data_IF_431281758826
#
_entry.id   IF_431281758826
#
_cell.length_a   1.000
_cell.length_b   1.000
_cell.length_c   1.000
_cell.angle_alpha   90.00
_cell.angle_beta   90.00
_cell.angle_gamma   90.00
#
_symmetry.space_group_name_H-M   'P 1'
#
loop_
_entity.id
_entity.type
_entity.pdbx_description
1 polymer ?
#
# COMPACT_ATOMS: atom_id res chain seq x y z
N UNK A 1 8.27 14.39 -9.63
CA UNK A 1 8.01 13.34 -10.09
C UNK A 1 6.31 13.51 -8.95
N UNK A 2 5.30 12.99 -9.51
CA UNK A 2 4.09 12.95 -8.87
C UNK A 2 3.98 11.91 -8.06
N UNK A 3 3.46 11.61 -7.26
CA UNK A 3 3.16 10.10 -6.17
C UNK A 3 1.49 9.94 -6.01
N UNK A 4 1.05 9.28 -6.06
CA UNK A 4 -0.61 9.33 -5.71
C UNK A 4 -0.37 7.98 -4.76
N UNK A 5 -0.90 8.88 -3.48
CA UNK A 5 -1.63 7.97 -2.50
C UNK A 5 -3.16 7.36 -1.93
N UNK A 6 -3.00 6.47 -2.01
CA UNK A 6 -4.57 5.54 -1.74
C UNK A 6 -4.59 4.72 -0.84
N UNK A 7 -5.56 5.68 0.27
CA UNK A 7 -5.62 4.91 1.63
C UNK A 7 -7.12 4.21 0.98
N UNK A 8 -7.13 3.00 1.18
CA UNK A 8 -8.02 2.27 1.25
C UNK A 8 -9.11 2.42 1.82
N UNK A 9 -10.83 2.63 1.49
CA UNK A 9 -12.04 2.60 2.36
C UNK A 9 -12.31 3.65 2.57
N UNK A 10 -11.05 4.71 2.65
CA UNK A 10 -11.09 6.46 3.67
C UNK A 10 -12.28 7.10 2.71
N UNK A 11 -13.28 7.74 3.38
CA UNK A 11 -14.20 8.81 2.89
C UNK A 11 -15.75 8.34 2.57
N UNK A 12 -15.76 6.35 2.52
CA UNK A 12 -16.95 6.02 1.48
C UNK A 12 -17.51 4.84 2.13
N UNK A 13 -16.44 4.10 2.92
CA UNK A 13 -16.93 2.73 3.88
C UNK A 13 -16.04 2.76 4.36
N UNK A 14 -16.13 1.49 5.94
CA UNK A 14 -15.24 0.82 6.80
C UNK A 14 -14.00 0.28 6.25
N UNK A 15 -14.08 -0.16 5.21
CA UNK A 15 -13.62 -1.34 4.61
C UNK A 15 -14.15 -2.42 5.35
N UNK A 16 -13.11 -3.98 5.31
CA UNK A 16 -12.77 -4.79 6.15
C UNK A 16 -12.95 -3.89 7.87
N UNK A 17 -14.08 -5.27 7.97
CA UNK A 17 -13.77 -4.83 9.65
C UNK A 17 -13.39 -6.22 9.93
N UNK A 18 -13.23 -6.48 10.98
CA UNK A 18 -12.52 -7.96 12.08
C UNK A 18 -13.96 -7.90 12.05
N UNK A 19 -13.96 -9.27 11.47
CA UNK A 19 -14.78 -10.72 11.69
C UNK A 19 -15.04 -10.97 13.79
N UNK A 20 -15.81 -10.09 14.48
CA UNK A 20 -15.94 -10.60 15.53
C UNK A 20 -16.41 -11.71 16.25
N UNK A 21 -15.28 -12.48 17.20
CA UNK A 21 -15.01 -13.56 17.30
C UNK A 21 -15.04 -13.52 19.02
N UNK A 22 -15.51 -15.17 19.51
CA UNK A 22 -15.92 -15.41 20.93
C UNK A 22 -14.59 -14.51 21.47
N UNK A 23 -14.31 -13.75 22.36
CA UNK A 23 -13.14 -13.53 23.22
C UNK A 23 -12.57 -12.44 22.75
N UNK A 24 -12.55 -11.85 21.11
CA UNK A 24 -11.75 -10.68 20.46
C UNK A 24 -12.37 -9.90 20.99
N UNK A 25 -11.40 -8.83 21.34
CA UNK A 25 -11.58 -7.43 21.96
C UNK A 25 -11.35 -6.15 21.04
N UNK A 26 -10.39 -6.25 19.94
CA UNK A 26 -9.81 -5.56 19.03
C UNK A 26 -11.17 -5.54 18.03
N UNK A 27 -11.37 -4.18 17.81
CA UNK A 27 -12.53 -3.85 16.72
C UNK A 27 -11.83 -2.99 15.85
N UNK A 28 -11.16 -3.26 14.76
CA UNK A 28 -10.16 -2.75 13.85
C UNK A 28 -10.91 -2.23 12.77
N UNK A 29 -11.20 -0.95 12.05
CA UNK A 29 -11.51 -0.52 11.40
C UNK A 29 -10.42 -0.26 9.92
N UNK A 30 -10.55 -1.02 8.94
CA UNK A 30 -9.34 -1.13 7.88
C UNK A 30 -8.83 0.60 7.65
N UNK A 31 -10.03 1.13 7.25
CA UNK A 31 -10.07 2.58 6.93
C UNK A 31 -9.30 3.60 7.97
N UNK A 32 -8.91 3.32 9.36
CA UNK A 32 -8.63 4.02 10.26
C UNK A 32 -7.03 3.65 9.91
N UNK A 33 -6.24 1.97 9.99
CA UNK A 33 -5.65 1.69 9.53
C UNK A 33 -4.72 2.19 8.11
N UNK A 34 -4.93 2.13 7.15
CA UNK A 34 -4.89 2.71 6.16
C UNK A 34 -5.00 4.02 5.63
N UNK A 35 -5.39 4.74 6.54
CA UNK A 35 -5.30 6.49 6.73
C UNK A 35 -4.21 6.36 7.60
N UNK A 36 -4.34 5.81 8.54
CA UNK A 36 -2.86 5.98 9.59
C UNK A 36 -1.31 5.86 9.05
N UNK A 37 -1.10 4.75 8.13
CA UNK A 37 0.08 4.25 7.29
C UNK A 37 0.10 4.97 6.04
N UNK A 38 -0.94 5.65 5.44
CA UNK A 38 -0.63 6.71 4.37
C UNK A 38 -0.30 8.05 4.95
N UNK A 39 -0.99 8.82 5.95
CA UNK A 39 -0.44 9.88 6.41
C UNK A 39 1.16 9.95 6.90
N UNK A 40 1.29 8.32 7.30
CA UNK A 40 3.24 8.72 7.74
C UNK A 40 4.40 8.33 6.68
N UNK A 41 3.41 7.35 5.35
CA UNK A 41 3.78 7.70 3.92
C UNK A 41 4.03 8.83 3.46
N UNK A 42 2.95 9.72 3.58
CA UNK A 42 2.50 11.47 3.38
C UNK A 42 3.78 12.29 4.16
N UNK A 43 3.81 12.18 5.00
CA UNK A 43 4.84 12.67 6.27
C UNK A 43 6.33 12.29 5.91
N UNK A 44 6.69 11.06 5.52
CA UNK A 44 8.02 10.50 4.92
C UNK A 44 8.25 11.43 3.21
N UNK A 45 7.37 11.48 2.50
CA UNK A 45 7.95 11.88 0.67
C UNK A 45 7.95 13.46 1.62
N UNK A 46 7.19 14.08 2.24
CA UNK A 46 7.19 15.56 2.89
C UNK A 46 8.80 15.64 2.97
N UNK A 47 9.22 15.10 4.18
CA UNK A 47 10.69 14.75 4.20
C UNK A 47 11.61 15.09 3.11
N UNK A 48 11.31 14.17 2.51
CA UNK A 48 12.44 13.78 1.26
C UNK A 48 11.89 14.93 0.22
N UNK A 49 10.87 16.05 0.10
CA UNK A 49 10.74 16.63 -0.89
C UNK A 49 10.28 16.09 -2.35
N UNK A 50 9.55 15.18 -2.20
CA UNK A 50 8.44 14.48 -2.76
C UNK A 50 7.27 14.78 -3.11
N UNK A 51 6.98 14.91 -4.33
CA UNK A 51 5.71 15.71 -4.60
C UNK A 51 4.29 14.80 -4.36
N UNK A 52 3.47 14.62 -3.61
CA UNK A 52 2.25 13.57 -3.75
C UNK A 52 0.89 14.08 -3.66
N UNK A 53 0.20 13.38 -3.61
CA UNK A 53 -1.57 13.80 -3.62
C UNK A 53 -1.88 12.70 -2.85
N UNK A 54 -2.71 12.68 -1.76
CA UNK A 54 -3.25 12.20 -1.23
C UNK A 54 -5.05 11.73 -1.57
N UNK A 55 -5.56 10.90 -2.52
CA UNK A 55 -6.53 10.34 -2.94
C UNK A 55 -7.63 9.79 -2.38
N UNK A 56 -8.08 10.18 -0.95
CA UNK A 56 -8.78 10.34 0.28
C UNK A 56 -10.49 10.24 -0.52
N UNK A 57 -10.92 9.62 -1.22
CA UNK A 57 -12.01 10.18 -1.60
C UNK A 57 -13.43 8.79 -2.41
N UNK A 58 -14.41 9.38 -3.34
CA UNK A 58 -15.25 8.32 -4.02
C UNK A 58 -14.13 8.29 -5.24
N UNK A 59 -14.38 7.16 -6.21
CA UNK A 59 -14.10 7.07 -6.90
C UNK A 59 -13.17 8.17 -8.42
N UNK A 60 -14.65 8.33 -8.71
CA UNK A 60 -13.94 9.54 -9.34
C UNK A 60 -13.69 10.38 -9.43
N UNK A 61 -13.63 10.90 -8.08
CA UNK A 61 -12.65 11.73 -7.57
C UNK A 61 -10.71 10.67 -7.55
N UNK A 62 -10.70 9.72 -6.98
CA UNK A 62 -9.86 9.29 -7.35
C UNK A 62 -9.15 9.04 -8.70
N UNK A 63 -9.54 8.81 -9.48
CA UNK A 63 -9.44 9.08 -10.63
C UNK A 63 -9.37 10.47 -11.44
N UNK A 64 -9.79 11.50 -11.14
CA UNK A 64 -9.71 12.76 -11.92
C UNK A 64 -8.16 13.67 -11.36
N UNK A 65 -8.19 12.92 -9.31
CA UNK A 65 -7.49 13.94 -9.09
C UNK A 65 -6.09 13.57 -9.17
N UNK A 66 -5.95 12.30 -9.62
CA UNK A 66 -4.75 11.47 -9.91
C UNK A 66 -3.93 11.56 -11.67
N UNK A 67 -4.72 12.30 -12.52
CA UNK A 67 -4.17 12.03 -13.78
C UNK A 67 -2.76 12.54 -14.41
N UNK A 68 -2.47 13.15 -13.45
CA UNK A 68 -1.04 13.87 -13.37
C UNK A 68 0.16 12.83 -12.59
N UNK A 69 -0.24 11.84 -11.99
CA UNK A 69 0.51 11.11 -11.20
C UNK A 69 1.67 10.44 -12.18
N UNK A 70 2.95 9.93 -11.74
CA UNK A 70 3.56 9.26 -11.83
C UNK A 70 3.58 7.74 -11.80
N UNK A 71 3.28 7.42 -10.53
CA UNK A 71 3.25 5.73 -10.12
C UNK A 71 2.35 6.22 -9.28
N UNK A 72 1.76 5.16 -8.37
CA UNK A 72 0.69 4.99 -6.97
C UNK A 72 0.96 4.18 -6.29
N UNK A 73 0.39 3.99 -5.04
CA UNK A 73 0.39 3.00 -3.94
C UNK A 73 -0.95 3.08 -3.46
N UNK A 74 -1.50 1.88 -3.16
CA UNK A 74 -2.97 1.78 -2.90
C UNK A 74 -2.66 1.01 -1.74
N UNK A 75 -2.98 1.47 -0.25
CA UNK A 75 -2.79 0.64 1.17
C UNK A 75 -3.94 0.04 1.28
N UNK A 76 -3.94 -1.00 1.92
CA UNK A 76 -4.71 -1.70 2.53
C UNK A 76 -4.60 -2.93 3.78
N UNK A 77 -5.86 -3.50 4.50
CA UNK A 77 -5.45 -4.82 4.82
C UNK A 77 -6.44 -5.91 4.71
N UNK A 78 -5.63 -6.69 4.27
CA UNK A 78 -6.33 -8.04 3.89
C UNK A 78 -7.27 -8.92 4.83
N UNK A 79 -8.28 -9.39 4.41
CA UNK A 79 -8.86 -10.68 5.27
C UNK A 79 -9.63 -11.47 4.30
N UNK A 80 -9.04 -12.75 4.98
CA UNK A 80 -9.58 -14.31 4.41
C UNK A 80 -9.90 -15.39 5.74
N UNK A 81 -10.76 -16.14 4.96
CA UNK A 81 -10.77 -17.48 5.30
C UNK A 81 -9.84 -18.25 6.56
N UNK A 82 -8.68 -17.82 6.02
CA UNK A 82 -7.81 -18.63 7.00
C UNK A 82 -6.80 -17.79 7.88
N UNK A 83 -7.47 -17.58 9.35
CA UNK A 83 -7.27 -17.22 9.99
C UNK A 83 -5.32 -17.40 10.30
N UNK A 84 -4.97 -17.95 9.86
CA UNK A 84 -3.45 -18.07 10.14
C UNK A 84 -2.92 -17.58 9.00
N UNK A 85 -3.03 -16.61 7.74
CA UNK A 85 -2.51 -16.06 6.95
C UNK A 85 -2.08 -15.23 7.69
N UNK A 86 -0.89 -14.75 7.22
CA UNK A 86 0.20 -13.51 8.49
C UNK A 86 0.88 -13.22 7.29
N UNK A 87 0.99 -11.51 7.34
CA UNK A 87 2.38 -10.58 6.71
C UNK A 87 1.93 -9.74 5.91
N UNK A 88 2.44 -9.12 4.65
CA UNK A 88 2.21 -8.50 4.04
C UNK A 88 2.34 -9.11 2.43
N UNK A 89 1.95 -8.49 1.45
CA UNK A 89 1.61 -9.22 0.40
C UNK A 89 1.65 -8.00 -0.85
N UNK A 90 2.27 -7.73 -2.01
CA UNK A 90 1.89 -6.76 -3.21
C UNK A 90 1.74 -7.37 -3.98
N UNK A 91 0.20 -6.47 -4.88
CA UNK A 91 -0.22 -6.67 -6.01
C UNK A 91 0.10 -5.51 -6.79
N UNK A 92 0.47 -6.01 -8.66
CA UNK A 92 0.28 -5.42 -9.52
C UNK A 92 -0.78 -5.89 -10.61
N UNK A 93 -1.15 -4.75 -11.74
CA UNK A 93 -1.19 -4.99 -13.36
C UNK A 93 -0.72 -5.80 -13.83
N UNK A 94 -1.39 -7.03 -14.67
CA UNK A 94 -0.78 -8.14 -15.33
C UNK A 94 0.10 -7.51 -16.09
N UNK A 95 -0.42 -6.63 -16.79
CA UNK A 95 0.72 -5.81 -17.89
C UNK A 95 1.71 -4.88 -18.04
N UNK A 96 1.75 -4.26 -16.15
CA UNK A 96 2.45 -3.40 -16.56
C UNK A 96 4.11 -3.96 -15.77
N UNK A 97 4.78 -3.49 -16.96
CA UNK A 97 6.50 -3.80 -16.44
C UNK A 97 6.53 -2.95 -15.51
N UNK A 98 6.17 -1.61 -15.59
CA UNK A 98 6.55 -0.77 -14.61
C UNK A 98 5.90 -0.88 -12.86
N UNK A 99 4.91 -1.65 -12.64
CA UNK A 99 3.90 -1.59 -11.65
C UNK A 99 5.06 -2.75 -11.24
N UNK A 100 5.40 -4.01 -12.14
CA UNK A 100 6.00 -5.32 -11.43
C UNK A 100 7.27 -4.55 -11.08
N UNK A 101 7.73 -3.52 -11.74
CA UNK A 101 9.10 -3.05 -11.00
C UNK A 101 9.01 -2.64 -9.83
N UNK A 102 7.96 -1.54 -9.16
CA UNK A 102 7.61 -0.67 -8.44
C UNK A 102 7.23 -1.59 -6.93
N UNK A 103 6.31 -3.11 -7.64
CA UNK A 103 5.88 -3.98 -6.38
C UNK A 103 7.39 -4.76 -6.01
N UNK A 104 7.92 -5.11 -7.13
CA UNK A 104 9.35 -5.47 -6.39
C UNK A 104 10.09 -5.16 -5.39
N UNK A 105 10.14 -3.52 -5.71
CA UNK A 105 11.15 -2.36 -5.06
C UNK A 105 10.60 -2.49 -3.54
N UNK A 106 8.74 -2.11 -3.82
CA UNK A 106 8.32 -1.75 -2.10
C UNK A 106 8.30 -3.51 -1.48
N UNK A 107 8.10 -4.80 -2.01
CA UNK A 107 8.52 -5.96 -1.17
C UNK A 107 9.69 -6.48 -0.59
N UNK A 108 10.51 -6.07 -1.43
CA UNK A 108 11.86 -6.48 -0.77
C UNK A 108 12.17 -5.60 0.20
N UNK A 109 11.92 -3.90 0.49
CA UNK A 109 11.95 -3.33 1.21
C UNK A 109 11.23 -3.63 2.58
N UNK A 110 9.72 -3.97 1.95
CA UNK A 110 8.44 -4.55 3.46
C UNK A 110 9.53 -6.01 4.26
N UNK A 111 10.23 -6.76 3.25
CA UNK A 111 11.02 -7.61 3.24
C UNK A 111 11.91 -7.82 4.37
N UNK A 112 12.78 -6.82 4.66
CA UNK A 112 13.40 -6.78 5.26
C UNK A 112 13.42 -6.77 6.79
N UNK A 113 12.38 -6.62 7.35
CA UNK A 113 12.04 -6.33 8.27
C UNK A 113 10.49 -6.59 8.96
N UNK A 114 9.81 -7.09 7.62
CA UNK A 114 8.13 -7.55 8.14
C UNK A 114 7.90 -9.20 7.74
N UNK A 115 6.76 -9.79 8.19
CA UNK A 115 6.95 -11.05 7.13
C UNK A 115 5.90 -10.94 6.20
N UNK A 116 6.51 -11.55 5.21
CA UNK A 116 5.83 -11.79 3.68
C UNK A 116 4.87 -13.06 3.70
N UNK A 117 4.06 -12.70 3.52
CA UNK A 117 2.62 -13.85 3.10
C UNK A 117 3.04 -14.72 1.95
N UNK A 118 2.91 -13.57 0.94
CA UNK A 118 3.91 -14.08 -0.46
C UNK A 118 4.50 -13.27 -1.32
N UNK A 119 5.02 -13.98 -2.60
CA UNK A 119 5.90 -13.09 -3.52
C UNK A 119 5.06 -11.61 -3.68
N UNK A 120 5.40 -11.11 -4.27
CA UNK A 120 4.63 -9.69 -5.35
C UNK A 120 3.54 -11.13 -6.59
N UNK A 121 2.27 -10.78 -6.63
CA UNK A 121 1.73 -11.13 -7.96
C UNK A 121 0.83 -10.22 -8.50
N UNK A 122 0.22 -10.25 -9.36
CA UNK A 122 -0.47 -9.77 -10.28
C UNK A 122 -1.99 -10.42 -10.32
N UNK A 123 -3.10 -8.87 -10.11
CA UNK A 123 -4.41 -9.15 -10.30
C UNK A 123 -4.86 -7.85 -11.28
N UNK A 124 -6.33 -7.88 -11.42
CA UNK A 124 -6.71 -6.85 -12.45
C UNK A 124 -8.04 -6.08 -11.29
N UNK A 125 -7.01 -5.55 -10.22
CA UNK A 125 -7.97 -4.34 -9.48
C UNK A 125 -8.58 -3.33 -10.06
N UNK A 126 -9.37 -2.79 -10.10
CA UNK A 126 -10.15 -1.44 -10.69
C UNK A 126 -9.49 -0.52 -10.27
N UNK A 127 -8.25 -0.26 -9.39
CA UNK A 127 -7.72 0.64 -9.57
C UNK A 127 -6.18 0.75 -10.30
N UNK A 128 -5.97 -0.54 -10.16
CA UNK A 128 -4.81 -1.22 -11.07
C UNK A 128 -4.94 -0.87 -12.84
N UNK A 129 -6.26 -1.00 -12.95
CA UNK A 129 -6.50 -0.94 -14.78
C UNK A 129 -6.88 0.64 -14.69
N UNK A 130 -7.55 1.21 -14.57
CA UNK A 130 -8.21 2.27 -14.54
C UNK A 130 -7.27 3.61 -13.75
N UNK A 131 -5.93 3.67 -13.82
CA UNK A 131 -5.66 5.10 -13.40
C UNK A 131 -4.40 5.63 -14.28
N UNK A 132 -4.09 4.47 -15.09
CA UNK A 132 -3.38 4.91 -16.71
C UNK A 132 -1.79 5.36 -16.65
N UNK A 133 -1.33 4.73 -15.26
CA UNK A 133 0.05 4.94 -14.48
C UNK A 133 0.32 3.65 -13.96
N UNK A 134 1.95 3.22 -13.64
CA UNK A 134 2.02 2.24 -12.71
C UNK A 134 1.44 2.39 -10.86
N UNK A 135 0.82 1.88 -10.64
CA UNK A 135 -0.20 1.40 -9.65
C UNK A 135 0.47 0.30 -8.67
N UNK A 136 0.65 -0.27 -7.47
CA UNK A 136 0.55 -1.00 -6.65
C UNK A 136 -0.42 -1.13 -5.88
N UNK A 137 -1.14 -2.17 -5.29
CA UNK A 137 -2.05 -2.56 -4.13
C UNK A 137 -0.99 -2.94 -2.77
N UNK A 138 -0.91 -2.58 -1.74
CA UNK A 138 -0.04 -2.95 -0.14
C UNK A 138 -0.74 -3.38 0.42
N UNK A 139 -1.24 -4.69 0.47
CA UNK A 139 -1.56 -5.25 1.72
C UNK A 139 -1.17 -6.02 2.65
N UNK A 140 -0.84 -4.64 3.92
CA UNK A 140 0.09 -4.64 5.07
C UNK A 140 0.10 -5.77 6.04
N UNK A 141 -1.41 -6.52 6.40
CA UNK A 141 -1.42 -7.72 6.89
C UNK A 141 -3.06 -7.98 6.64
N UNK A 142 -2.98 -9.05 7.64
CA UNK A 142 -4.56 -9.65 7.61
C UNK A 142 -4.97 -9.43 8.77
N UNK A 143 -6.39 -8.42 8.55
CA UNK A 143 -7.58 -8.45 10.00
C UNK A 143 -7.82 -9.41 10.39
N UNK A 144 -8.14 -10.61 9.70
CA UNK A 144 -8.26 -12.08 10.46
C UNK A 144 -7.77 -12.76 11.02
N UNK A 145 -6.16 -12.07 11.22
CA UNK A 145 -5.64 -12.64 12.22
C UNK A 145 -4.81 -11.78 13.20
N UNK A 146 -4.92 -12.11 14.57
CA UNK A 146 -5.02 -11.38 15.66
C UNK A 146 -3.75 -11.05 16.26
N UNK A 147 -2.56 -12.12 15.07
CA UNK A 147 -1.17 -11.18 15.42
C UNK A 147 -0.92 -9.50 14.61
N UNK A 148 -1.47 -9.57 13.27
CA UNK A 148 -1.57 -8.90 12.33
C UNK A 148 -2.67 -7.72 12.76
N UNK A 149 -3.77 -8.12 13.03
CA UNK A 149 -4.09 -6.64 13.76
C UNK A 149 -3.53 -6.38 14.52
N UNK A 150 -2.97 -6.86 15.69
CA UNK A 150 -2.47 -5.87 16.88
C UNK A 150 -1.11 -5.27 16.77
N UNK A 151 -0.43 -5.91 15.28
CA UNK A 151 0.84 -5.09 14.55
C UNK A 151 0.11 -3.72 13.48
N UNK A 152 -1.29 -3.81 13.27
CA UNK A 152 -1.67 -3.29 12.23
C UNK A 152 -2.39 -1.73 13.07
N UNK A 153 -2.84 -2.10 14.01
CA UNK A 153 -3.02 -1.15 15.28
C UNK A 153 -1.53 -0.56 15.92
N UNK A 154 -0.68 -0.98 16.04
CA UNK A 154 0.22 -0.57 16.50
C UNK A 154 0.92 0.54 15.48
N UNK A 155 1.27 1.63 16.42
CA UNK A 155 1.82 3.26 15.45
C UNK A 155 3.73 2.96 15.23
N UNK A 156 4.08 1.88 16.01
CA UNK A 156 5.30 1.98 15.33
C UNK A 156 5.42 0.84 14.03
N UNK A 157 4.53 0.12 14.36
CA UNK A 157 4.52 -1.54 12.85
C UNK A 157 4.17 -0.34 12.00
N UNK A 158 3.32 0.67 11.91
CA UNK A 158 2.65 1.25 10.99
C UNK A 158 3.88 2.73 10.12
N UNK A 159 4.59 2.67 11.19
CA UNK A 159 6.00 3.79 10.48
C UNK A 159 6.53 2.80 10.25
N UNK A 160 6.65 1.44 10.38
CA UNK A 160 8.04 0.70 9.77
C UNK A 160 7.18 0.05 8.23
N UNK A 161 6.05 -0.05 8.15
CA UNK A 161 5.10 -0.54 6.74
C UNK A 161 5.43 1.35 6.04
N UNK A 162 5.09 2.39 6.51
CA UNK A 162 5.43 3.48 5.61
C UNK A 162 6.93 3.81 5.19
N UNK A 163 7.76 3.51 6.29
CA UNK A 163 9.42 3.88 5.89
C UNK A 163 9.83 2.97 4.58
N UNK A 164 9.16 1.35 4.64
CA UNK A 164 9.92 0.54 4.55
C UNK A 164 8.68 0.74 2.25
N UNK A 165 7.64 1.05 2.34
CA UNK A 165 7.12 1.67 0.86
C UNK A 165 7.92 3.10 0.39
N UNK A 166 8.62 3.49 1.64
CA UNK A 166 8.73 4.83 0.81
C UNK A 166 10.34 4.69 -0.02
N UNK A 167 11.06 3.43 0.93
CA UNK A 167 12.44 3.24 0.47
C UNK A 167 12.13 2.40 -0.93
N UNK A 168 11.16 1.39 -1.13
CA UNK A 168 10.78 0.85 -2.02
C UNK A 168 10.29 1.61 -3.23
N UNK A 169 9.54 2.52 -3.02
CA UNK A 169 9.67 4.02 -4.05
C UNK A 169 11.08 4.87 -4.50
N UNK A 170 11.78 4.63 -3.20
CA UNK A 170 13.04 5.51 -4.11
C UNK A 170 13.86 4.75 -4.49
N UNK A 171 13.99 3.41 -4.37
CA UNK A 171 14.75 2.70 -5.21
C UNK A 171 14.09 2.46 -6.85
N UNK A 172 12.89 2.18 -7.03
CA UNK A 172 12.42 2.29 -8.18
C UNK A 172 12.78 3.43 -8.66
N UNK A 173 12.36 4.81 -8.15
CA UNK A 173 12.55 6.14 -8.76
C UNK A 173 14.15 6.09 -9.45
N UNK A 174 15.07 5.68 -8.32
CA UNK A 174 16.41 6.00 -9.03
C UNK A 174 17.05 5.00 -9.62
N UNK A 175 16.11 3.34 -10.29
CA UNK A 175 16.77 3.33 -11.00
C UNK A 175 15.98 2.97 -12.37
N UNK A 176 14.99 4.07 -12.46
CA UNK A 176 14.19 4.77 -13.66
C UNK A 176 15.44 5.74 -13.70
N UNK A 177 15.74 6.69 -13.68
CA UNK A 177 16.80 8.08 -13.31
C UNK A 177 18.37 7.29 -13.84
N UNK A 178 18.62 6.28 -13.34
CA UNK A 178 19.86 5.72 -13.29
C UNK A 178 20.32 4.81 -15.11
N UNK A 179 19.27 4.48 -15.06
CA UNK A 179 18.94 3.86 -16.61
C UNK A 179 19.21 4.40 -17.78
N UNK A 180 19.57 5.91 -17.97
CA UNK A 180 19.60 6.67 -18.83
C UNK A 180 20.85 7.46 -18.69
N UNK A 181 21.69 7.37 -17.83
CA UNK A 181 23.30 7.94 -18.30
C UNK A 181 24.27 7.16 -18.88
N UNK A 182 24.36 5.52 -19.38
CA UNK A 182 24.63 4.88 -20.13
C UNK A 182 24.61 5.43 -21.34
N UNK A 183 25.58 6.41 -22.04
CA UNK A 183 25.99 6.61 -23.53
C UNK A 183 27.42 6.55 -22.97
#
# INVERSE_FOLDING_TARGET
MLIALFPGHVGKDSGAIDPTGPGDRLHTVEAAVTAGITGKISMLLKLLGLDHIIAAGGWDYRIIATKACNLGVEIHADICSNENAIGFHVIHHPSSAKGKELAACIDRALGLNLTRARDPHSARLKILTDTGFPVVVVECGFLSNTIDEALLLNEGHQFNIAFAVVQGIREFVYKQTGKGSGK
#
